data_IF_364294029799
#
_entry.id   IF_364294029799
#
_cell.length_a   1.000
_cell.length_b   1.000
_cell.length_c   1.000
_cell.angle_alpha   90.00
_cell.angle_beta   90.00
_cell.angle_gamma   90.00
#
_symmetry.space_group_name_H-M   'P 1'
#
loop_
_entity.id
_entity.type
_entity.pdbx_description
1 polymer ?
#
# COMPACT_ATOMS: atom_id res chain seq x y z
N UNK A 1 39.17 -9.28 -10.68
CA UNK A 1 38.00 -9.67 -10.07
C UNK A 1 38.19 -11.03 -11.26
N UNK A 2 38.89 -11.28 -12.12
CA UNK A 2 39.23 -12.56 -12.68
C UNK A 2 40.30 -13.25 -11.97
N UNK A 3 41.36 -12.68 -11.48
CA UNK A 3 42.31 -12.92 -10.68
C UNK A 3 41.47 -13.57 -9.26
N UNK A 4 40.69 -12.74 -8.82
CA UNK A 4 40.25 -13.26 -7.68
C UNK A 4 38.89 -14.46 -7.51
N UNK A 5 38.51 -14.41 -8.34
CA UNK A 5 37.72 -15.28 -8.57
C UNK A 5 38.51 -16.63 -8.80
N UNK A 6 39.41 -16.76 -9.79
CA UNK A 6 40.47 -18.20 -9.74
C UNK A 6 41.27 -18.49 -8.45
N UNK A 7 41.76 -17.47 -7.72
CA UNK A 7 42.31 -17.89 -6.42
C UNK A 7 40.98 -18.07 -5.03
N UNK A 8 40.07 -18.07 -5.19
CA UNK A 8 39.06 -18.14 -4.59
C UNK A 8 38.32 -20.07 -4.74
N UNK A 9 38.86 -20.32 -5.30
CA UNK A 9 38.62 -22.03 -5.70
C UNK A 9 39.20 -22.24 -7.42
N UNK A 10 40.07 -23.54 -7.30
CA UNK A 10 40.54 -24.17 -8.75
C UNK A 10 39.45 -24.26 -9.51
N UNK A 11 39.53 -23.63 -10.59
CA UNK A 11 38.38 -23.44 -11.80
C UNK A 11 38.90 -23.14 -13.00
N UNK A 12 38.34 -23.64 -14.15
CA UNK A 12 38.76 -23.94 -15.47
C UNK A 12 38.16 -23.09 -16.37
N UNK A 13 37.32 -22.32 -16.04
CA UNK A 13 36.57 -21.54 -16.70
C UNK A 13 36.32 -19.92 -15.70
N UNK A 14 36.45 -19.00 -16.71
CA UNK A 14 36.60 -17.79 -16.44
C UNK A 14 35.13 -16.88 -15.88
N UNK A 15 34.83 -16.07 -14.79
CA UNK A 15 33.76 -15.37 -14.69
C UNK A 15 32.83 -15.22 -15.88
N UNK A 16 33.55 -14.20 -16.61
CA UNK A 16 32.60 -13.64 -17.78
C UNK A 16 32.49 -14.45 -18.64
N UNK A 17 32.62 -15.93 -18.68
CA UNK A 17 32.28 -16.88 -19.50
C UNK A 17 31.33 -17.75 -19.31
N UNK A 18 30.73 -17.60 -17.68
CA UNK A 18 29.81 -18.49 -17.18
C UNK A 18 28.86 -17.84 -17.42
N UNK A 19 28.14 -18.33 -18.22
CA UNK A 19 26.91 -17.76 -18.25
C UNK A 19 25.62 -18.71 -17.02
N UNK A 20 25.23 -17.82 -16.64
CA UNK A 20 24.24 -18.76 -15.59
C UNK A 20 22.88 -18.86 -16.37
N UNK A 21 22.65 -20.46 -16.91
CA UNK A 21 21.70 -20.43 -18.09
C UNK A 21 20.28 -20.68 -16.86
N UNK A 22 20.03 -19.77 -17.08
CA UNK A 22 18.53 -20.15 -16.08
C UNK A 22 17.59 -21.03 -16.91
N UNK A 23 18.03 -21.91 -15.82
CA UNK A 23 17.26 -23.49 -16.22
C UNK A 23 15.62 -23.65 -15.94
N UNK A 24 15.01 -22.37 -15.37
CA UNK A 24 13.56 -22.56 -14.49
C UNK A 24 12.99 -20.96 -15.33
N UNK A 25 11.75 -21.05 -15.76
CA UNK A 25 11.58 -19.75 -15.71
C UNK A 25 11.10 -19.38 -14.68
N UNK A 26 10.98 -17.87 -14.33
CA UNK A 26 10.90 -17.52 -13.18
C UNK A 26 8.89 -17.73 -12.40
N UNK A 27 9.04 -18.47 -11.62
CA UNK A 27 7.42 -18.93 -10.93
C UNK A 27 7.07 -17.37 -10.94
N UNK A 28 5.94 -17.51 -11.39
CA UNK A 28 5.11 -16.01 -11.30
C UNK A 28 4.51 -16.35 -10.24
N UNK A 29 4.34 -17.04 -9.33
CA UNK A 29 3.89 -17.15 -7.97
C UNK A 29 5.19 -16.09 -6.98
N UNK A 30 6.23 -16.14 -7.10
CA UNK A 30 7.07 -15.15 -6.51
C UNK A 30 7.49 -13.66 -7.01
N UNK A 31 7.01 -14.12 -8.68
CA UNK A 31 7.07 -12.17 -8.86
C UNK A 31 5.78 -11.60 -8.42
N UNK A 32 4.84 -12.26 -8.27
CA UNK A 32 3.18 -11.66 -7.70
C UNK A 32 4.14 -11.32 -5.91
N UNK A 33 4.28 -12.24 -5.26
CA UNK A 33 4.69 -11.80 -3.78
C UNK A 33 5.52 -11.05 -3.86
N UNK A 34 6.64 -10.89 -4.74
CA UNK A 34 7.77 -9.51 -5.10
C UNK A 34 7.52 -8.05 -5.18
N UNK A 35 6.17 -8.45 -6.03
CA UNK A 35 5.11 -6.96 -6.34
C UNK A 35 4.23 -6.63 -5.40
N UNK A 36 3.69 -7.82 -4.59
CA UNK A 36 2.90 -7.16 -3.48
C UNK A 36 3.63 -7.11 -2.52
N UNK A 37 4.89 -7.44 -1.80
CA UNK A 37 5.75 -7.11 -0.96
C UNK A 37 6.05 -5.35 -1.16
N UNK A 38 6.64 -4.76 -2.69
CA UNK A 38 6.67 -3.80 -2.86
C UNK A 38 5.98 -2.77 -2.71
N UNK A 39 4.86 -3.07 -3.43
CA UNK A 39 3.82 -2.04 -3.20
C UNK A 39 3.05 -1.66 -1.66
N UNK A 40 3.29 -2.63 -1.05
CA UNK A 40 2.67 -2.80 0.44
C UNK A 40 3.75 -2.24 0.95
N UNK A 41 5.46 -2.05 1.54
CA UNK A 41 6.56 -1.22 1.87
C UNK A 41 6.16 -0.05 1.27
N UNK A 42 5.35 0.18 -0.09
CA UNK A 42 5.83 2.07 -0.33
C UNK A 42 4.41 2.58 0.32
N UNK A 43 3.16 2.10 0.63
CA UNK A 43 2.15 2.37 0.87
C UNK A 43 2.14 3.01 2.51
N UNK A 44 3.12 1.71 2.90
CA UNK A 44 2.94 1.55 4.49
C UNK A 44 4.03 2.59 4.56
N UNK A 45 5.60 2.76 3.97
CA UNK A 45 5.97 4.27 4.31
C UNK A 45 5.48 5.67 3.60
N UNK A 46 5.01 5.22 3.11
CA UNK A 46 4.45 6.98 2.54
C UNK A 46 3.06 6.92 3.94
N UNK A 47 2.36 6.19 4.34
CA UNK A 47 1.65 6.37 5.52
C UNK A 47 2.66 6.82 6.65
N UNK A 48 3.63 5.80 7.03
CA UNK A 48 4.46 6.34 8.19
C UNK A 48 4.96 7.63 7.81
N UNK A 49 5.31 8.36 6.76
CA UNK A 49 5.63 9.73 6.41
C UNK A 49 4.50 10.60 6.90
N UNK A 50 3.55 10.60 6.19
CA UNK A 50 2.19 11.43 6.32
C UNK A 50 1.91 11.88 7.63
N UNK A 51 2.56 10.23 9.25
CA UNK A 51 1.98 10.36 10.44
C UNK A 51 3.10 10.48 11.22
N UNK A 52 4.09 11.80 10.70
CA UNK A 52 5.18 11.55 11.48
C UNK A 52 6.22 10.73 12.17
N UNK A 53 5.97 9.68 12.07
CA UNK A 53 6.69 8.08 12.25
C UNK A 53 7.60 7.95 11.62
N UNK A 54 8.74 8.09 12.14
CA UNK A 54 10.55 7.95 11.68
C UNK A 54 10.38 6.71 11.36
N UNK A 55 11.51 6.36 10.17
CA UNK A 55 11.36 4.60 9.70
C UNK A 55 12.31 3.47 10.78
N UNK A 56 12.77 4.70 12.04
CA UNK A 56 13.52 3.77 13.21
C UNK A 56 13.06 3.33 14.39
N UNK A 57 11.40 4.48 14.04
CA UNK A 57 10.65 4.50 15.17
C UNK A 57 9.97 2.80 15.13
N UNK A 58 9.38 2.08 16.57
CA UNK A 58 8.96 0.75 16.33
C UNK A 58 7.08 0.65 16.13
N UNK A 59 7.04 0.24 15.41
CA UNK A 59 5.51 -0.39 15.63
C UNK A 59 5.14 -1.38 15.00
N UNK A 60 3.28 -1.36 15.81
CA UNK A 60 2.86 -2.89 15.66
C UNK A 60 2.41 -2.72 13.94
N UNK A 61 2.13 -3.74 13.34
CA UNK A 61 0.96 -3.76 12.16
C UNK A 61 -0.01 -5.09 12.42
N UNK A 62 -1.10 -4.56 11.78
CA UNK A 62 -2.39 -5.33 11.66
C UNK A 62 -2.56 -5.55 10.60
N UNK A 63 -3.08 -6.56 10.02
CA UNK A 63 -3.39 -6.79 8.05
C UNK A 63 -5.27 -7.68 8.60
N UNK A 64 -5.56 -6.94 7.91
CA UNK A 64 -7.11 -7.55 7.24
C UNK A 64 -6.83 -7.35 5.65
N UNK A 65 -7.11 -8.62 5.52
CA UNK A 65 -6.91 -9.22 4.26
C UNK A 65 -7.82 -10.16 3.85
N UNK A 66 -8.22 -10.94 3.25
CA UNK A 66 -8.94 -12.18 2.71
C UNK A 66 -7.60 -12.92 2.15
N UNK A 67 -6.29 -12.63 1.89
CA UNK A 67 -5.25 -13.33 1.33
C UNK A 67 -4.35 -13.30 2.49
N UNK A 68 -4.58 -14.24 3.40
CA UNK A 68 -3.69 -14.38 4.85
C UNK A 68 -2.46 -15.49 4.42
N UNK A 69 -2.33 -16.10 3.45
CA UNK A 69 -1.33 -16.69 2.91
C UNK A 69 -0.31 -15.96 2.24
N UNK A 70 -0.67 -15.03 1.39
CA UNK A 70 0.28 -14.15 0.51
C UNK A 70 1.01 -13.38 1.39
N UNK A 71 -0.05 -12.99 2.74
CA UNK A 71 0.95 -11.84 3.67
C UNK A 71 1.73 -12.70 4.44
N UNK A 72 1.58 -13.94 4.79
CA UNK A 72 2.22 -14.77 5.98
C UNK A 72 3.56 -15.40 4.73
N UNK A 73 3.31 -15.15 3.99
CA UNK A 73 4.75 -15.48 2.74
C UNK A 73 5.55 -14.49 3.30
N UNK A 74 5.30 -13.23 2.90
CA UNK A 74 6.39 -12.05 2.83
C UNK A 74 6.38 -11.23 4.03
N UNK A 75 5.77 -11.67 5.74
CA UNK A 75 5.23 -11.13 6.75
C UNK A 75 6.95 -10.79 7.35
N UNK A 76 7.57 -11.83 7.68
CA UNK A 76 9.18 -11.36 7.78
C UNK A 76 10.15 -10.42 7.33
N UNK A 77 9.60 -10.46 5.92
CA UNK A 77 10.63 -9.18 5.12
C UNK A 77 9.95 -8.10 4.69
N UNK A 78 8.33 -7.79 5.49
CA UNK A 78 7.97 -6.68 6.02
C UNK A 78 7.84 -5.99 7.05
N UNK A 79 7.95 -6.97 8.07
CA UNK A 79 8.35 -6.59 9.51
C UNK A 79 9.45 -5.85 9.60
N UNK A 80 10.79 -5.86 8.87
CA UNK A 80 11.90 -5.74 9.15
C UNK A 80 12.28 -4.21 8.23
N UNK A 81 11.01 -4.13 6.65
CA UNK A 81 11.23 -2.91 5.96
C UNK A 81 10.72 -1.89 6.69
N UNK A 82 9.91 -2.54 7.51
CA UNK A 82 8.59 -1.67 8.30
C UNK A 82 8.89 -1.26 9.69
N UNK A 83 9.70 -1.27 9.80
CA UNK A 83 10.64 -2.01 11.79
C UNK A 83 9.16 -1.94 12.52
N UNK A 84 8.57 -3.42 12.13
CA UNK A 84 7.61 -3.78 12.79
C UNK A 84 7.79 -4.72 13.81
N UNK A 85 7.66 -4.67 14.98
CA UNK A 85 7.92 -5.55 16.07
C UNK A 85 6.89 -6.49 16.06
N UNK A 86 5.93 -6.44 15.31
CA UNK A 86 4.89 -7.78 15.11
C UNK A 86 4.24 -7.14 14.12
N UNK A 87 3.49 -8.75 13.37
CA UNK A 87 2.57 -8.77 12.43
C UNK A 87 1.17 -9.77 13.02
N UNK A 88 0.10 -9.27 12.79
CA UNK A 88 -1.10 -9.52 13.34
C UNK A 88 -2.22 -9.76 12.13
N UNK A 89 -2.98 -10.96 11.93
CA UNK A 89 -3.84 -10.48 11.22
C UNK A 89 -5.12 -10.10 12.02
N UNK A 90 -5.81 -9.63 11.17
CA UNK A 90 -7.21 -9.23 12.25
C UNK A 90 -8.47 -9.09 11.32
N UNK A 91 -9.64 -9.31 11.72
CA UNK A 91 -10.81 -9.34 11.07
C UNK A 91 -12.03 -8.20 11.43
N UNK A 92 -11.40 -7.20 12.39
CA UNK A 92 -12.17 -6.40 12.89
C UNK A 92 -11.20 -5.00 12.70
N UNK A 93 -11.42 -3.93 12.75
CA UNK A 93 -10.93 -2.60 12.97
C UNK A 93 -10.65 -2.59 14.24
N UNK A 94 -9.10 -2.07 14.05
CA UNK A 94 -8.03 -1.92 15.10
C UNK A 94 -8.05 -0.32 15.85
N UNK A 95 -8.60 0.07 17.20
CA UNK A 95 -8.64 1.02 17.65
C UNK A 95 -7.31 2.08 17.41
N UNK A 96 -7.24 3.34 17.86
CA UNK A 96 -6.10 3.78 18.03
C UNK A 96 -5.02 3.47 17.23
N UNK A 97 -5.53 3.62 15.86
CA UNK A 97 -4.09 3.05 14.68
C UNK A 97 -4.21 4.14 13.56
N UNK A 98 -3.42 4.40 13.13
CA UNK A 98 -3.56 4.59 11.63
C UNK A 98 -3.89 3.70 10.01
N UNK A 99 -5.05 4.29 9.96
CA UNK A 99 -5.84 3.09 9.24
C UNK A 99 -4.88 3.65 7.54
N UNK A 100 -4.50 2.47 6.86
CA UNK A 100 -3.91 2.57 5.36
C UNK A 100 -4.58 1.70 4.56
N UNK A 101 -5.23 1.84 3.25
CA UNK A 101 -6.41 0.93 2.73
C UNK A 101 -5.08 0.88 1.36
N UNK A 102 -5.06 -0.36 1.01
CA UNK A 102 -4.14 -1.19 -0.24
C UNK A 102 -5.02 -1.87 -1.18
N UNK A 103 -5.84 -1.40 -2.29
CA UNK A 103 -6.31 -2.50 -2.97
C UNK A 103 -7.44 -3.28 -2.04
N UNK A 104 -8.10 -4.65 -1.77
CA UNK A 104 -9.10 -4.90 -1.07
C UNK A 104 -8.58 -5.07 0.18
N UNK A 105 -7.35 -4.88 1.13
CA UNK A 105 -6.64 -4.73 2.41
C UNK A 105 -6.60 -3.62 3.19
N UNK A 106 -6.69 -3.90 4.34
CA UNK A 106 -6.70 -3.05 5.03
C UNK A 106 -4.71 -2.80 6.42
N UNK A 107 -4.53 -1.97 6.79
CA UNK A 107 -3.32 -2.14 7.74
C UNK A 107 -3.55 -0.89 8.77
N UNK A 108 -3.89 -1.55 9.90
CA UNK A 108 -3.52 -0.61 11.30
C UNK A 108 -2.01 -0.12 11.71
N UNK A 109 -1.43 0.86 11.60
CA UNK A 109 -0.70 0.41 12.22
C UNK A 109 -0.72 1.40 13.57
N UNK A 110 0.07 0.78 15.00
CA UNK A 110 0.08 1.27 15.87
C UNK A 110 1.51 1.36 16.45
N UNK A 111 1.48 2.93 16.77
CA UNK A 111 3.18 3.35 17.06
C UNK A 111 2.94 3.27 18.69
N UNK A 112 4.10 3.60 19.51
CA UNK A 112 4.39 3.81 20.63
C UNK A 112 4.71 5.57 20.99
N UNK A 113 4.19 6.19 19.54
CA UNK A 113 4.70 7.41 19.87
C UNK A 113 2.94 7.73 20.37
N UNK A 114 3.01 8.79 20.64
CA UNK A 114 1.51 9.66 21.01
C UNK A 114 1.57 10.32 19.82
N UNK A 115 0.14 9.72 19.28
CA UNK A 115 -0.20 10.34 18.26
C UNK A 115 -1.71 11.91 18.63
N UNK A 116 -1.08 12.76 17.64
CA UNK A 116 -1.84 13.66 17.97
C UNK A 116 -3.18 13.27 17.69
N UNK A 117 -3.65 12.71 18.05
CA UNK A 117 -5.52 12.13 17.31
C UNK A 117 -6.38 13.26 17.49
N UNK A 118 -6.09 14.78 18.11
CA UNK A 118 -6.94 16.08 17.64
C UNK A 118 -6.33 16.52 16.37
N UNK A 119 -5.07 16.69 16.04
CA UNK A 119 -4.40 16.92 14.71
C UNK A 119 -4.40 16.38 13.40
N UNK A 120 -4.53 14.67 14.06
CA UNK A 120 -5.35 13.77 12.95
C UNK A 120 -6.49 13.61 12.39
N UNK A 121 -7.26 13.76 13.42
CA UNK A 121 -8.64 13.92 13.61
C UNK A 121 -9.24 15.21 12.45
N UNK A 122 -8.50 16.60 12.62
CA UNK A 122 -8.97 17.91 12.06
C UNK A 122 -8.43 18.15 10.90
N UNK A 123 -7.11 17.13 10.47
CA UNK A 123 -6.62 17.00 9.32
C UNK A 123 -7.44 15.78 8.13
N UNK A 124 -8.01 14.96 8.48
CA UNK A 124 -9.15 13.87 8.11
C UNK A 124 -10.38 14.61 7.73
N UNK A 125 -10.76 15.43 8.74
CA UNK A 125 -11.94 16.05 8.21
C UNK A 125 -11.75 17.46 7.49
N UNK A 126 -10.64 17.79 7.66
CA UNK A 126 -10.86 18.34 5.85
C UNK A 126 -10.21 17.93 4.61
N UNK A 127 -10.05 16.95 4.74
CA UNK A 127 -9.72 15.63 3.82
C UNK A 127 -11.35 15.13 3.41
N UNK A 128 -11.93 15.13 4.42
CA UNK A 128 -13.33 14.12 3.84
C UNK A 128 -14.13 15.03 3.23
N UNK A 129 -13.93 16.47 3.77
CA UNK A 129 -14.94 17.52 3.31
C UNK A 129 -14.43 18.22 1.79
N UNK A 130 -12.92 18.08 1.55
CA UNK A 130 -12.59 18.28 0.24
C UNK A 130 -13.02 16.93 -0.58
N UNK A 131 -12.77 15.62 -0.37
CA UNK A 131 -13.31 14.85 -0.73
C UNK A 131 -14.70 14.65 -1.27
N UNK A 132 -16.09 15.39 -0.18
CA UNK A 132 -17.18 15.59 -0.59
C UNK A 132 -17.37 16.43 -1.44
N UNK A 133 -16.82 17.55 -1.51
CA UNK A 133 -16.73 18.44 -2.73
C UNK A 133 -16.47 18.10 -3.89
N UNK A 134 -15.18 17.54 -4.04
CA UNK A 134 -15.21 16.73 -5.09
C UNK A 134 -15.67 15.50 -5.88
N UNK A 135 -16.65 14.57 -5.19
CA UNK A 135 -17.28 14.20 -5.47
C UNK A 135 -18.99 14.84 -5.92
N UNK A 136 -19.38 15.52 -5.17
CA UNK A 136 -20.49 16.70 -5.57
C UNK A 136 -20.29 17.32 -7.10
N UNK A 137 -19.00 17.68 -7.57
CA UNK A 137 -18.45 18.27 -8.77
C UNK A 137 -18.43 17.14 -9.62
N UNK A 138 -17.97 15.93 -9.84
CA UNK A 138 -18.08 14.97 -10.27
C UNK A 138 -19.36 14.18 -10.77
N UNK A 139 -20.28 14.34 -9.62
CA UNK A 139 -21.42 13.76 -9.84
C UNK A 139 -22.67 14.83 -10.85
N UNK A 140 -22.58 15.75 -10.56
CA UNK A 140 -22.96 17.03 -11.01
C UNK A 140 -22.46 16.99 -12.71
N UNK A 141 -21.40 16.78 -13.18
CA UNK A 141 -20.71 15.98 -14.15
C UNK A 141 -21.56 15.06 -14.92
N UNK A 142 -21.62 14.26 -14.01
CA UNK A 142 -22.60 12.89 -14.99
C UNK A 142 -23.75 13.09 -14.66
N UNK A 143 -23.87 14.10 -14.14
CA UNK A 143 -25.80 14.36 -13.93
C UNK A 143 -26.32 15.16 -15.11
N UNK A 144 -25.06 15.75 -16.28
CA UNK A 144 -25.43 16.63 -16.87
C UNK A 144 -25.78 15.92 -18.41
N UNK A 145 -27.17 15.34 -18.70
CA UNK A 145 -27.51 14.79 -19.65
C UNK A 145 -26.49 15.41 -21.19
N UNK A 146 -26.23 16.52 -21.55
CA UNK A 146 -25.05 17.11 -22.34
C UNK A 146 -24.15 16.53 -22.46
N UNK A 147 -23.30 16.55 -21.42
CA UNK A 147 -22.09 15.99 -21.40
C UNK A 147 -21.96 14.52 -21.34
N UNK A 148 -22.80 13.83 -21.13
CA UNK A 148 -22.83 12.66 -21.13
C UNK A 148 -23.03 12.19 -22.84
N UNK A 149 -24.16 12.97 -23.59
CA UNK A 149 -24.27 12.64 -24.55
C UNK A 149 -23.41 13.14 -25.70
N UNK A 150 -22.33 14.03 -25.31
CA UNK A 150 -21.65 14.68 -26.30
C UNK A 150 -19.77 14.47 -25.75
N UNK A 151 -19.61 13.77 -24.71
CA UNK A 151 -18.30 13.31 -24.31
C UNK A 151 -17.90 12.31 -25.03
N UNK A 152 -16.71 11.78 -25.30
CA UNK A 152 -15.88 10.72 -25.69
C UNK A 152 -16.22 9.56 -24.57
N UNK A 153 -16.63 8.63 -25.03
CA UNK A 153 -16.57 7.34 -23.89
C UNK A 153 -15.72 7.04 -23.11
N UNK A 154 -14.37 7.12 -23.31
CA UNK A 154 -13.16 7.87 -22.83
C UNK A 154 -13.23 8.39 -21.50
N UNK A 155 -14.23 9.70 -21.72
CA UNK A 155 -13.93 11.01 -20.54
C UNK A 155 -15.16 10.67 -19.71
N UNK A 156 -16.01 9.98 -20.28
CA UNK A 156 -17.13 9.67 -19.57
C UNK A 156 -16.95 8.33 -18.05
N UNK A 157 -16.04 7.12 -18.76
CA UNK A 157 -15.83 6.34 -18.09
C UNK A 157 -14.42 6.49 -17.05
N UNK A 158 -13.68 8.09 -17.51
CA UNK A 158 -12.42 8.58 -16.36
C UNK A 158 -13.33 9.21 -15.42
N UNK A 159 -14.68 9.86 -15.91
CA UNK A 159 -15.08 10.39 -14.36
C UNK A 159 -15.63 9.74 -13.96
N UNK A 160 -16.22 8.53 -14.17
CA UNK A 160 -16.97 7.59 -13.11
C UNK A 160 -15.88 6.95 -12.82
N UNK A 161 -14.80 6.53 -13.12
CA UNK A 161 -13.79 6.45 -12.22
C UNK A 161 -13.50 6.83 -10.62
N UNK A 162 -12.94 8.06 -10.98
CA UNK A 162 -13.25 9.46 -10.15
C UNK A 162 -13.82 9.29 -9.46
N UNK A 163 -15.52 9.09 -10.14
CA UNK A 163 -16.77 8.83 -8.57
C UNK A 163 -16.72 7.58 -7.94
N UNK A 164 -15.98 6.58 -8.13
CA UNK A 164 -15.76 5.30 -7.52
C UNK A 164 -14.75 5.34 -6.70
N UNK A 165 -13.46 6.45 -7.36
CA UNK A 165 -12.36 6.53 -5.98
C UNK A 165 -12.53 7.39 -5.14
N UNK A 166 -12.94 8.29 -5.54
CA UNK A 166 -13.87 9.72 -4.56
C UNK A 166 -14.49 9.02 -2.80
N UNK A 167 -15.68 7.98 -3.65
CA UNK A 167 -16.58 7.49 -2.67
C UNK A 167 -15.89 6.43 -1.83
N UNK A 168 -14.79 5.09 -2.45
CA UNK A 168 -13.72 4.38 -1.96
C UNK A 168 -12.82 5.47 -0.92
N UNK A 169 -12.58 6.65 -1.26
CA UNK A 169 -11.67 7.41 0.02
C UNK A 169 -12.49 8.27 0.83
N UNK A 170 -13.93 8.84 0.84
CA UNK A 170 -14.70 9.06 1.51
C UNK A 170 -14.92 7.78 3.06
N UNK A 171 -15.22 6.62 2.18
CA UNK A 171 -15.25 5.67 3.40
C UNK A 171 -14.38 5.31 3.74
N UNK A 172 -13.03 5.30 3.48
CA UNK A 172 -11.89 4.76 4.47
C UNK A 172 -11.69 5.85 5.28
N UNK A 173 -11.85 7.25 4.74
CA UNK A 173 -12.05 8.64 5.92
C UNK A 173 -12.52 8.36 7.13
N UNK A 174 -13.93 8.05 6.93
CA UNK A 174 -15.04 7.56 7.61
C UNK A 174 -14.52 6.81 8.71
N UNK A 175 -14.60 5.87 8.08
CA UNK A 175 -14.36 4.38 8.93
C UNK A 175 -12.95 4.68 10.02
N UNK A 176 -12.08 5.38 9.51
CA UNK A 176 -11.11 6.01 10.35
C UNK A 176 -11.12 7.05 11.53
N UNK A 177 -12.07 7.84 11.09
CA UNK A 177 -12.41 8.74 11.96
C UNK A 177 -13.37 8.28 13.38
N UNK A 178 -14.32 6.89 12.59
CA UNK A 178 -14.81 6.04 13.86
C UNK A 178 -13.83 5.61 14.94
N UNK A 179 -12.37 4.54 13.83
CA UNK A 179 -11.74 4.32 15.02
C UNK A 179 -10.54 4.94 15.77
N UNK A 180 -10.78 6.46 15.93
CA UNK A 180 -9.94 7.53 16.36
C UNK A 180 -11.05 8.04 17.69
#
# INVERSE_FOLDING_TARGET
TEDIYHNLVARTEDLTIKQNTLTQSPQNSILAQGKLLQQTITTLREALVKNDIKPKDEIELFIQTQDELSFSSIQNILAKQVNATQIQFVKDTVANTVVVAFESNKFYIQSNKEIDVVALKEELLKDLEYQKGFLNSVDKKLSNDRFVANAKPEVVAAEQKKKADAEARIKTIEETLVGL
#
